data_IF_566784332824
#
_entry.id   IF_566784332824
#
_cell.length_a   1.000
_cell.length_b   1.000
_cell.length_c   1.000
_cell.angle_alpha   90.00
_cell.angle_beta   90.00
_cell.angle_gamma   90.00
#
_symmetry.space_group_name_H-M   'P 1'
#
loop_
_entity.id
_entity.type
_entity.pdbx_description
1 polymer ?
#
# COMPACT_ATOMS: atom_id res chain seq x y z
N UNK A 1 9.20 -25.97 20.53
CA UNK A 1 8.70 -24.97 20.90
C UNK A 1 9.31 -23.42 20.53
N UNK A 2 8.75 -22.87 18.81
CA UNK A 2 9.26 -21.63 19.10
C UNK A 2 8.73 -20.64 19.52
N UNK A 3 9.67 -20.01 20.99
CA UNK A 3 9.59 -18.76 21.75
C UNK A 3 8.53 -17.39 20.26
N UNK A 4 7.44 -17.46 20.17
CA UNK A 4 7.08 -16.44 19.38
C UNK A 4 7.60 -15.15 19.59
N UNK A 5 8.02 -14.84 18.64
CA UNK A 5 9.01 -13.65 18.56
C UNK A 5 7.84 -12.30 18.66
N UNK A 6 7.74 -11.75 19.85
CA UNK A 6 6.58 -10.46 19.55
C UNK A 6 6.72 -9.66 18.61
N UNK A 7 5.58 -8.89 18.29
CA UNK A 7 5.94 -7.74 17.33
C UNK A 7 6.83 -7.22 17.40
N UNK A 8 7.53 -7.12 16.35
CA UNK A 8 9.00 -6.19 16.03
C UNK A 8 8.81 -4.84 16.34
N UNK A 9 7.88 -4.07 15.33
CA UNK A 9 7.91 -2.80 15.39
C UNK A 9 7.10 -2.27 17.58
N UNK A 10 6.52 -3.01 17.53
CA UNK A 10 5.93 -2.77 18.73
C UNK A 10 7.44 -2.42 19.88
N UNK A 11 8.20 -3.44 19.77
CA UNK A 11 9.49 -3.72 20.47
C UNK A 11 10.18 -2.74 20.52
N UNK A 12 10.19 -1.66 18.78
CA UNK A 12 11.02 -0.72 18.16
C UNK A 12 10.37 0.59 18.75
N UNK A 13 9.30 0.70 19.00
CA UNK A 13 8.53 2.13 19.41
C UNK A 13 8.71 1.87 21.18
N UNK A 14 8.82 0.68 21.92
CA UNK A 14 9.04 0.72 22.94
C UNK A 14 10.53 1.26 23.06
N UNK A 15 11.86 1.09 22.73
CA UNK A 15 12.87 1.08 22.67
C UNK A 15 13.07 2.86 22.41
N UNK A 16 12.30 3.36 21.21
CA UNK A 16 12.18 4.36 21.19
C UNK A 16 11.75 5.32 22.15
N UNK A 17 10.69 5.10 22.86
CA UNK A 17 10.38 5.82 24.41
C UNK A 17 11.01 5.54 25.11
N UNK A 18 11.79 4.68 25.27
CA UNK A 18 13.28 4.41 26.52
C UNK A 18 13.93 5.77 25.73
N UNK A 19 14.65 5.86 24.71
CA UNK A 19 15.75 6.63 24.26
C UNK A 19 15.23 8.05 24.26
N UNK A 20 14.29 8.21 24.04
CA UNK A 20 13.46 9.84 23.85
C UNK A 20 13.53 10.73 25.56
N UNK A 21 12.97 9.21 26.51
CA UNK A 21 13.76 9.82 28.01
C UNK A 21 15.18 10.20 28.38
N UNK A 22 15.69 9.22 27.39
CA UNK A 22 17.38 9.56 28.28
C UNK A 22 17.90 10.46 27.13
N UNK A 23 17.99 10.23 25.78
CA UNK A 23 19.10 11.10 25.22
C UNK A 23 18.57 12.18 24.03
N UNK A 24 17.22 12.58 24.15
CA UNK A 24 16.55 13.70 23.98
C UNK A 24 15.88 13.37 22.36
N UNK A 25 15.06 13.41 21.38
CA UNK A 25 14.27 13.64 20.66
C UNK A 25 15.15 13.14 18.91
N UNK A 26 16.19 14.09 18.82
CA UNK A 26 16.91 13.47 17.75
C UNK A 26 17.36 12.54 17.61
N UNK A 27 18.71 12.07 18.91
CA UNK A 27 19.47 10.73 18.84
C UNK A 27 17.97 9.68 19.10
N UNK A 28 17.37 9.69 19.94
CA UNK A 28 15.90 8.48 19.50
C UNK A 28 15.73 8.50 18.41
N UNK A 29 15.05 8.82 17.70
CA UNK A 29 14.44 9.32 16.33
C UNK A 29 15.42 8.56 14.81
N UNK A 30 16.89 9.19 15.42
CA UNK A 30 17.82 8.85 14.49
C UNK A 30 18.23 7.10 14.79
N UNK A 31 18.19 6.69 15.88
CA UNK A 31 18.14 5.15 16.26
C UNK A 31 16.92 4.16 15.71
N UNK A 32 16.31 4.84 15.97
CA UNK A 32 14.71 3.96 15.68
C UNK A 32 14.50 4.13 14.04
N UNK A 33 15.00 4.60 13.47
CA UNK A 33 15.05 4.92 12.45
C UNK A 33 15.62 3.91 11.97
N UNK A 34 16.79 3.91 12.20
CA UNK A 34 17.92 2.49 11.84
C UNK A 34 17.59 1.16 11.76
N UNK A 35 16.59 0.89 13.54
CA UNK A 35 16.26 -0.82 13.42
C UNK A 35 14.96 -0.69 12.67
N UNK A 36 14.44 0.00 12.48
CA UNK A 36 12.84 0.13 11.52
C UNK A 36 14.24 0.01 9.65
N UNK A 37 15.19 0.44 9.43
CA UNK A 37 15.37 0.32 7.83
C UNK A 37 15.96 -1.41 7.85
N UNK A 38 16.63 -2.07 9.20
CA UNK A 38 16.64 -3.48 9.23
C UNK A 38 15.78 -4.14 9.53
N UNK A 39 14.33 -3.62 9.61
CA UNK A 39 12.96 -4.12 9.37
C UNK A 39 13.00 -5.52 8.71
N UNK A 40 12.70 -6.69 9.05
CA UNK A 40 12.12 -7.79 7.80
C UNK A 40 10.75 -8.37 8.47
N UNK A 41 9.69 -7.84 7.41
CA UNK A 41 8.36 -8.63 7.56
C UNK A 41 8.69 -10.32 7.98
N UNK A 42 7.73 -10.85 8.41
CA UNK A 42 7.44 -12.11 8.69
C UNK A 42 7.00 -13.18 7.60
N UNK A 43 7.45 -13.11 6.63
CA UNK A 43 7.05 -13.54 4.58
C UNK A 43 6.23 -14.49 5.29
N UNK A 44 6.58 -15.19 5.83
CA UNK A 44 5.74 -16.64 6.16
C UNK A 44 4.44 -16.41 6.39
N UNK A 45 4.08 -15.76 7.43
CA UNK A 45 3.10 -15.84 8.23
C UNK A 45 2.15 -15.13 7.45
N UNK A 46 2.70 -13.65 6.73
CA UNK A 46 1.75 -13.25 6.04
C UNK A 46 1.37 -13.90 4.64
N UNK A 47 2.20 -14.79 4.01
CA UNK A 47 2.17 -15.67 3.26
C UNK A 47 1.02 -16.57 3.10
N UNK A 48 0.87 -17.35 4.81
CA UNK A 48 0.07 -17.96 4.99
C UNK A 48 -1.31 -17.55 5.48
N UNK A 49 -1.14 -16.05 5.77
CA UNK A 49 -2.66 -15.30 5.86
C UNK A 49 -2.88 -14.83 4.35
N UNK A 50 -2.23 -14.76 3.52
CA UNK A 50 -2.74 -14.40 1.99
C UNK A 50 -3.40 -15.78 1.34
N UNK A 51 -3.07 -17.08 1.83
CA UNK A 51 -3.34 -18.11 1.18
C UNK A 51 -4.66 -18.58 1.93
N UNK A 52 -5.00 -18.06 3.57
CA UNK A 52 -5.94 -18.00 4.09
C UNK A 52 -7.04 -17.49 3.33
N UNK A 53 -6.95 -16.39 3.14
CA UNK A 53 -7.67 -15.32 2.05
C UNK A 53 -8.11 -16.01 0.73
N UNK A 54 -7.19 -16.48 -0.28
CA UNK A 54 -7.48 -17.09 -1.62
C UNK A 54 -8.12 -18.40 -1.11
N UNK A 55 -8.39 -19.18 0.00
CA UNK A 55 -9.21 -20.31 0.24
C UNK A 55 -10.42 -19.90 0.67
N UNK A 56 -10.52 -18.86 1.57
CA UNK A 56 -11.95 -18.34 1.59
C UNK A 56 -12.72 -17.41 0.61
N UNK A 57 -11.83 -16.94 -0.43
CA UNK A 57 -12.64 -16.31 -1.90
C UNK A 57 -12.87 -17.72 -2.50
N UNK A 58 -11.99 -18.88 -2.67
CA UNK A 58 -12.45 -20.24 -3.39
C UNK A 58 -13.60 -20.59 -2.98
N UNK A 59 -14.01 -20.57 -1.89
CA UNK A 59 -15.51 -21.10 -1.48
C UNK A 59 -16.06 -20.24 -0.75
N UNK A 60 -15.91 -18.86 -1.72
CA UNK A 60 -17.22 -17.95 -1.33
C UNK A 60 -18.14 -17.83 -2.42
N UNK A 61 -17.96 -18.79 -4.03
CA UNK A 61 -17.79 -18.66 -4.73
C UNK A 61 -18.01 -17.17 -5.07
N UNK A 62 -17.43 -16.45 -5.24
CA UNK A 62 -17.00 -15.55 -6.18
C UNK A 62 -16.20 -15.84 -6.89
N UNK A 63 -16.15 -14.86 -7.99
CA UNK A 63 -14.84 -14.52 -8.99
C UNK A 63 -14.04 -13.88 -8.51
N UNK A 64 -12.43 -14.08 -8.26
CA UNK A 64 -11.18 -12.76 -8.12
C UNK A 64 -10.13 -13.42 -9.15
N UNK A 65 -9.45 -11.58 -9.10
CA UNK A 65 -8.35 -12.06 -10.06
C UNK A 65 -6.81 -11.47 -8.44
N UNK A 66 -6.13 -12.12 -8.65
CA UNK A 66 -5.02 -12.48 -8.00
C UNK A 66 -4.04 -11.58 -8.68
N UNK A 67 -3.58 -10.71 -8.10
CA UNK A 67 -2.66 -9.75 -8.59
C UNK A 67 -1.04 -9.58 -7.91
N UNK A 68 -0.46 -10.02 -8.40
CA UNK A 68 1.45 -9.80 -7.51
C UNK A 68 1.92 -8.91 -8.60
N UNK A 69 2.87 -8.26 -7.82
CA UNK A 69 3.53 -6.84 -8.22
C UNK A 69 4.31 -6.74 -7.42
N UNK A 70 5.43 -5.40 -8.59
CA UNK A 70 6.62 -5.37 -7.79
C UNK A 70 6.87 -4.18 -7.43
N UNK A 71 7.48 -3.30 -6.78
CA UNK A 71 7.69 -1.99 -6.51
C UNK A 71 8.83 -1.11 -7.31
N UNK A 72 8.89 -0.72 -8.39
CA UNK A 72 9.65 0.16 -9.20
C UNK A 72 10.36 1.24 -8.52
N UNK A 73 9.80 1.86 -7.83
CA UNK A 73 10.30 2.97 -7.20
C UNK A 73 10.01 2.72 -5.53
N UNK A 74 10.39 3.90 -4.99
CA UNK A 74 10.27 3.87 -3.41
C UNK A 74 8.37 4.50 -3.31
N UNK A 75 8.17 3.66 -2.37
CA UNK A 75 6.48 3.69 -2.38
C UNK A 75 6.26 4.50 -0.47
N UNK A 76 4.94 5.11 -0.78
CA UNK A 76 4.81 6.18 0.66
C UNK A 76 3.37 5.46 0.04
N UNK A 77 2.57 5.18 1.40
CA UNK A 77 1.24 4.76 1.60
C UNK A 77 0.53 5.97 2.48
N UNK A 78 -0.45 5.35 3.24
CA UNK A 78 -1.34 5.65 4.27
C UNK A 78 -1.01 6.05 5.60
N UNK A 79 -1.93 6.45 6.67
CA UNK A 79 -1.52 6.79 8.21
C UNK A 79 -0.88 5.40 8.65
N UNK A 80 -0.23 5.63 9.92
CA UNK A 80 -0.18 4.43 10.93
C UNK A 80 0.48 5.22 11.89
N UNK A 81 0.21 4.82 13.40
CA UNK A 81 0.90 5.58 14.44
C UNK A 81 2.13 5.73 14.10
N UNK A 82 3.32 5.34 13.42
CA UNK A 82 4.59 5.24 12.96
C UNK A 82 4.89 6.57 12.65
N UNK A 83 3.66 7.14 12.66
CA UNK A 83 4.08 8.66 11.91
C UNK A 83 4.62 9.45 12.62
N UNK A 84 4.58 9.13 14.39
CA UNK A 84 4.80 10.17 14.86
C UNK A 84 6.35 9.88 15.73
N UNK A 85 6.87 8.56 14.83
CA UNK A 85 8.41 8.98 14.58
C UNK A 85 8.99 9.17 13.20
N UNK A 86 8.38 8.56 12.10
CA UNK A 86 8.45 9.33 11.00
C UNK A 86 8.94 10.33 10.57
N UNK A 87 7.55 11.08 10.99
CA UNK A 87 6.96 12.08 10.04
C UNK A 87 6.46 12.03 9.32
N UNK A 88 6.41 10.91 8.41
CA UNK A 88 6.09 10.70 7.26
C UNK A 88 4.90 9.57 7.57
N UNK A 89 3.86 10.02 6.76
CA UNK A 89 2.72 8.37 7.11
C UNK A 89 3.25 7.58 6.49
N UNK A 90 3.29 6.55 7.09
CA UNK A 90 3.33 4.82 6.22
C UNK A 90 2.34 4.01 6.93
N UNK A 91 1.51 3.17 6.06
CA UNK A 91 0.56 2.61 6.51
C UNK A 91 1.14 0.86 6.95
N UNK A 92 0.76 0.48 8.57
CA UNK A 92 1.20 -0.50 9.22
C UNK A 92 0.14 -1.37 9.64
N UNK A 93 0.44 -2.68 9.48
CA UNK A 93 -0.47 -3.54 9.88
C UNK A 93 0.39 -4.09 11.17
N UNK A 94 -0.61 -4.32 12.70
CA UNK A 94 -0.32 -4.32 13.45
C UNK A 94 -0.02 -5.88 13.83
N UNK A 95 -0.86 -6.46 13.42
CA UNK A 95 -0.92 -7.92 13.34
C UNK A 95 -0.28 -8.85 12.69
N UNK A 96 -0.26 -8.50 11.49
CA UNK A 96 0.74 -9.14 10.56
C UNK A 96 1.95 -8.70 11.00
N UNK A 97 2.28 -7.38 11.39
CA UNK A 97 3.42 -6.63 11.36
C UNK A 97 4.19 -6.43 10.57
N UNK A 98 3.97 -5.58 9.45
CA UNK A 98 4.59 -5.21 8.01
C UNK A 98 3.53 -4.04 7.81
N UNK A 99 4.30 -2.89 6.42
CA UNK A 99 3.59 -2.14 5.92
C UNK A 99 2.72 -2.89 5.08
N UNK A 100 2.08 -2.18 4.59
CA UNK A 100 0.22 -2.37 3.22
C UNK A 100 0.14 -1.62 2.60
N UNK A 101 -0.64 -1.92 1.67
CA UNK A 101 -1.18 -0.95 1.09
C UNK A 101 -2.49 -0.99 0.96
N UNK A 102 -3.62 -0.15 1.66
CA UNK A 102 -5.07 -0.20 2.02
C UNK A 102 -5.91 -0.75 0.73
N UNK A 103 -7.05 -1.31 0.84
CA UNK A 103 -7.55 -2.01 -0.38
C UNK A 103 -8.79 -0.63 -0.55
N UNK A 104 -8.97 0.26 0.28
CA UNK A 104 -9.67 1.50 -0.28
C UNK A 104 -8.76 2.63 -0.58
N UNK A 105 -7.49 2.38 -0.29
CA UNK A 105 -6.59 3.06 -1.22
C UNK A 105 -6.47 2.88 -2.70
N UNK A 106 -6.41 1.74 -2.40
CA UNK A 106 -6.30 1.07 -4.13
C UNK A 106 -7.47 1.32 -4.60
N UNK A 107 -8.69 1.24 -4.08
CA UNK A 107 -9.78 1.19 -5.32
C UNK A 107 -9.82 3.04 -5.41
N UNK A 108 -9.52 3.85 -4.48
CA UNK A 108 -9.58 4.99 -4.56
C UNK A 108 -8.59 5.39 -5.99
N UNK A 109 -7.49 4.94 -5.68
CA UNK A 109 -6.70 5.20 -7.08
C UNK A 109 -7.24 4.72 -8.36
N UNK A 110 -7.60 3.33 -8.41
CA UNK A 110 -8.24 2.99 -9.65
C UNK A 110 -9.61 3.65 -10.21
N UNK A 111 -10.25 3.89 -9.17
CA UNK A 111 -11.58 4.56 -9.38
C UNK A 111 -11.42 5.78 -10.17
N UNK A 112 -10.43 6.77 -9.37
CA UNK A 112 -9.67 7.59 -9.66
C UNK A 112 -9.21 7.60 -11.56
N UNK A 113 -8.36 6.53 -11.75
CA UNK A 113 -7.73 6.61 -13.32
C UNK A 113 -9.13 5.88 -14.23
N UNK A 114 -10.10 5.36 -13.54
CA UNK A 114 -10.94 4.90 -14.12
C UNK A 114 -12.15 6.09 -15.10
N UNK A 115 -12.16 6.83 -14.62
CA UNK A 115 -12.96 8.10 -15.05
C UNK A 115 -12.34 8.50 -16.50
N UNK A 116 -10.74 8.95 -15.66
CA UNK A 116 -9.72 9.69 -16.65
C UNK A 116 -9.88 9.01 -18.13
N UNK A 117 -9.61 7.42 -17.67
CA UNK A 117 -9.37 6.66 -18.90
C UNK A 117 -10.85 6.10 -19.71
N UNK A 118 -11.54 6.17 -19.03
CA UNK A 118 -13.16 5.71 -19.84
C UNK A 118 -14.50 6.97 -19.77
N UNK A 119 -14.25 7.89 -19.55
CA UNK A 119 -15.61 8.93 -19.32
C UNK A 119 -16.54 7.94 -19.06
N UNK A 120 -16.78 6.87 -18.32
CA UNK A 120 -18.10 6.37 -18.20
C UNK A 120 -19.00 6.35 -16.95
N UNK A 121 -19.00 7.41 -16.75
CA UNK A 121 -19.63 7.38 -15.11
C UNK A 121 -20.90 6.38 -14.75
N UNK A 122 -21.70 6.05 -15.42
CA UNK A 122 -22.19 4.69 -15.21
C UNK A 122 -21.98 3.64 -15.00
N UNK A 123 -20.93 3.51 -15.44
CA UNK A 123 -19.60 2.17 -15.31
C UNK A 123 -19.12 2.23 -13.93
N UNK A 124 -18.46 3.17 -13.86
CA UNK A 124 -17.69 3.37 -12.96
C UNK A 124 -18.70 3.64 -11.37
N UNK A 125 -19.77 4.40 -11.69
CA UNK A 125 -20.70 4.07 -10.80
C UNK A 125 -21.33 2.67 -10.18
N UNK A 126 -21.87 1.62 -10.68
CA UNK A 126 -21.98 0.70 -10.71
C UNK A 126 -20.68 -0.44 -10.70
N UNK A 127 -19.23 -0.28 -10.83
CA UNK A 127 -18.58 -0.78 -10.30
C UNK A 127 -17.74 -0.44 -9.09
N UNK A 128 -17.70 0.69 -8.25
CA UNK A 128 -16.93 1.27 -7.22
C UNK A 128 -17.82 1.70 -6.47
N UNK A 129 -19.57 2.04 -6.79
CA UNK A 129 -20.77 3.00 -5.78
C UNK A 129 -20.45 4.09 -5.80
N UNK A 130 -21.77 4.46 -5.79
CA UNK A 130 -21.56 6.15 -5.00
C UNK A 130 -22.71 6.34 -3.87
N UNK A 131 -23.18 7.23 -4.04
CA UNK A 131 -23.93 7.82 -2.42
C UNK A 131 -25.79 6.93 -2.03
N UNK A 132 -26.13 6.05 -3.30
CA UNK A 132 -26.87 5.56 -3.49
C UNK A 132 -26.74 3.92 -3.44
N UNK A 133 -25.93 3.45 -3.92
CA UNK A 133 -25.63 2.52 -4.86
C UNK A 133 -23.70 1.64 -4.04
N UNK A 134 -24.24 0.54 -3.46
CA UNK A 134 -22.79 -0.24 -3.20
C UNK A 134 -22.10 -1.12 -4.81
N UNK A 135 -20.68 -0.72 -4.38
CA UNK A 135 -19.87 -1.24 -5.55
C UNK A 135 -19.93 -2.49 -5.36
N UNK A 136 -19.57 -3.45 -6.65
CA UNK A 136 -20.00 -4.46 -7.24
C UNK A 136 -18.48 -5.30 -7.46
N UNK A 137 -17.50 -4.50 -6.90
CA UNK A 137 -16.04 -4.76 -6.68
C UNK A 137 -15.55 -4.55 -5.04
N UNK A 138 -14.94 -5.58 -4.67
CA UNK A 138 -14.75 -5.85 -3.32
C UNK A 138 -12.70 -5.50 -3.47
N UNK A 139 -12.02 -4.65 -2.80
CA UNK A 139 -10.74 -4.29 -3.30
C UNK A 139 -9.98 -4.97 -2.01
N UNK A 140 -9.11 -6.19 -1.58
CA UNK A 140 -8.47 -6.61 -0.77
C UNK A 140 -7.06 -5.71 -0.24
N UNK A 141 -6.65 -5.41 0.93
CA UNK A 141 -5.34 -4.59 1.29
C UNK A 141 -4.00 -5.59 0.76
N UNK A 142 -3.27 -5.11 0.08
CA UNK A 142 -1.79 -5.52 -0.36
C UNK A 142 -0.62 -5.66 0.44
N UNK A 143 -0.19 -6.84 0.76
CA UNK A 143 0.87 -6.98 1.39
C UNK A 143 2.15 -7.34 0.95
N UNK A 144 3.29 -7.44 1.75
CA UNK A 144 4.57 -7.49 1.09
C UNK A 144 4.89 -9.08 1.28
N UNK A 145 5.22 -9.44 0.13
CA UNK A 145 5.22 -11.57 0.09
C UNK A 145 6.78 -11.80 -0.13
N UNK A 146 7.54 -11.00 -0.80
CA UNK A 146 8.88 -11.18 -0.62
C UNK A 146 9.88 -9.70 -0.78
N UNK A 147 11.09 -9.52 -0.92
CA UNK A 147 11.58 -8.45 -0.83
C UNK A 147 13.01 -8.67 0.09
N UNK A 148 13.87 -7.45 -0.17
CA UNK A 148 15.11 -7.66 0.72
C UNK A 148 14.96 -6.00 1.14
N UNK A 149 15.10 -5.74 2.42
CA UNK A 149 14.81 -4.54 3.05
C UNK A 149 13.78 -3.78 2.54
N UNK A 150 12.79 -4.15 3.06
CA UNK A 150 11.66 -3.64 3.18
C UNK A 150 10.82 -2.41 2.72
N UNK A 151 12.11 -1.75 4.12
CA UNK A 151 11.70 -0.02 4.35
C UNK A 151 13.30 0.23 3.89
N UNK A 152 13.11 1.51 3.19
CA UNK A 152 14.13 2.62 3.23
C UNK A 152 14.16 3.72 3.82
N UNK A 153 15.35 4.31 3.39
CA UNK A 153 15.44 6.01 4.07
C UNK A 153 15.36 6.51 2.52
N UNK A 154 14.48 8.10 2.74
CA UNK A 154 14.55 9.00 2.17
C UNK A 154 14.70 10.43 3.01
N UNK A 155 14.88 11.16 1.93
CA UNK A 155 15.08 12.89 2.85
C UNK A 155 14.70 13.82 2.07
N UNK A 156 13.85 14.54 2.29
CA UNK A 156 13.19 15.65 1.33
C UNK A 156 13.79 16.96 1.91
N UNK A 157 13.90 17.69 1.41
CA UNK A 157 14.68 19.30 2.15
C UNK A 157 13.61 20.30 1.47
N UNK A 158 12.32 20.53 2.26
CA UNK A 158 11.60 21.76 1.78
C UNK A 158 12.74 22.95 1.70
N UNK A 159 12.99 23.93 0.74
CA UNK A 159 13.51 24.95 0.54
C UNK A 159 12.40 25.90 0.77
N UNK A 160 11.51 26.28 0.72
CA UNK A 160 10.78 27.37 0.42
C UNK A 160 9.06 27.54 1.38
N UNK A 161 9.37 26.64 2.66
CA UNK A 161 8.34 26.11 3.49
C UNK A 161 8.66 27.91 4.40
N UNK A 162 7.71 28.72 3.49
CA UNK A 162 7.17 29.96 4.18
C UNK A 162 8.04 30.83 3.80
N UNK A 163 8.97 30.52 2.63
CA UNK A 163 9.96 31.99 2.19
C UNK A 163 9.22 32.57 1.27
N UNK A 164 9.65 34.36 1.73
CA UNK A 164 9.01 35.10 0.75
C UNK A 164 9.98 35.93 -0.66
N UNK A 165 11.23 34.80 -0.16
CA UNK A 165 12.28 35.16 -1.15
C UNK A 165 13.40 34.60 -0.83
N UNK A 166 14.48 34.40 -1.66
CA UNK A 166 15.28 33.94 -1.67
C UNK A 166 16.19 33.70 -0.64
N UNK A 167 16.72 35.17 0.13
CA UNK A 167 17.60 35.43 1.74
C UNK A 167 16.71 34.64 2.35
N UNK A 168 15.41 34.35 2.43
CA UNK A 168 14.39 33.83 3.82
C UNK A 168 14.79 32.39 3.73
N UNK A 169 15.72 31.72 2.56
CA UNK A 169 15.16 30.36 2.46
C UNK A 169 15.70 29.64 3.80
N UNK A 170 15.27 28.59 4.05
CA UNK A 170 15.84 27.75 5.74
C UNK A 170 15.85 26.16 4.97
N UNK A 171 16.42 25.49 4.51
CA UNK A 171 16.36 23.97 3.91
C UNK A 171 16.12 23.71 5.40
N UNK A 172 15.60 22.39 5.43
CA UNK A 172 14.96 21.96 6.65
C UNK A 172 14.92 19.95 6.22
N UNK A 173 15.80 19.23 6.39
CA UNK A 173 16.18 18.38 5.80
C UNK A 173 15.46 17.31 6.94
N UNK A 174 14.25 16.41 5.86
CA UNK A 174 13.07 15.70 6.66
C UNK A 174 13.51 14.25 6.10
N UNK A 175 14.25 13.69 6.89
CA UNK A 175 14.70 11.96 7.20
C UNK A 175 13.25 11.12 7.57
N UNK A 176 12.61 10.28 6.63
CA UNK A 176 11.20 9.30 6.76
C UNK A 176 11.83 8.12 6.46
N UNK A 177 10.94 7.30 5.97
CA UNK A 177 10.75 6.01 5.86
C UNK A 177 9.78 5.50 4.32
N UNK A 178 10.09 5.19 3.82
CA UNK A 178 9.05 4.65 2.41
C UNK A 178 9.76 2.87 2.54
N UNK A 179 8.57 2.38 1.70
CA UNK A 179 8.67 1.27 1.27
C UNK A 179 10.07 1.14 0.12
N UNK A 180 10.58 -0.21 0.39
CA UNK A 180 11.98 0.36 -1.46
C UNK A 180 10.96 -0.39 -2.13
N UNK A 181 12.24 0.16 -3.33
CA UNK A 181 11.98 -0.62 -4.32
C UNK A 181 12.37 -2.00 -4.17
N UNK A 182 11.86 -2.88 -4.95
CA UNK A 182 11.87 -4.12 -5.27
C UNK A 182 11.23 -5.18 -4.47
N UNK A 183 10.24 -4.46 -3.70
CA UNK A 183 9.37 -5.43 -2.76
C UNK A 183 8.42 -5.88 -3.61
N UNK A 184 7.98 -7.37 -3.75
CA UNK A 184 6.80 -7.79 -4.18
C UNK A 184 5.98 -7.78 -3.15
N UNK A 185 4.40 -7.24 -3.71
CA UNK A 185 3.24 -7.48 -3.45
C UNK A 185 2.31 -8.37 -4.04
N UNK A 186 1.80 -8.58 -2.84
CA UNK A 186 0.29 -9.52 -3.25
C UNK A 186 -0.96 -8.99 -3.03
N UNK A 187 -2.17 -8.82 -3.56
CA UNK A 187 -3.66 -8.10 -3.73
C UNK A 187 -4.41 -9.32 -4.50
N UNK A 188 -5.84 -9.04 -3.71
CA UNK A 188 -6.62 -9.83 -4.74
C UNK A 188 -7.98 -8.77 -4.85
N UNK A 189 -8.72 -8.76 -6.07
CA UNK A 189 -10.03 -8.14 -6.37
C UNK A 189 -10.93 -9.14 -6.80
N UNK A 190 -12.00 -8.90 -5.75
CA UNK A 190 -13.32 -9.94 -5.68
C UNK A 190 -14.45 -9.67 -6.46
N UNK A 191 -15.39 -10.04 -6.99
CA UNK A 191 -16.61 -9.60 -7.46
C UNK A 191 -17.51 -10.67 -7.93
N UNK A 192 -18.61 -10.99 -8.00
CA UNK A 192 -20.20 -11.73 -8.50
C UNK A 192 -20.00 -11.19 -10.38
N UNK A 193 -19.61 -12.52 -10.88
CA UNK A 193 -19.52 -11.92 -12.34
C UNK A 193 -20.82 -11.98 -13.34
N UNK A 194 -22.02 -12.33 -12.67
CA UNK A 194 -23.35 -12.07 -13.30
C UNK A 194 -23.43 -10.28 -12.79
N UNK A 195 -23.57 -9.80 -11.70
CA UNK A 195 -23.06 -8.49 -10.90
C UNK A 195 -22.19 -7.95 -12.16
N UNK A 196 -21.29 -8.05 -12.11
CA UNK A 196 -20.34 -7.34 -12.67
C UNK A 196 -20.40 -7.24 -14.45
N UNK A 197 -20.95 -8.45 -14.91
CA UNK A 197 -21.83 -7.72 -16.57
C UNK A 197 -23.00 -7.00 -16.66
N UNK A 198 -23.44 -7.11 -15.75
CA UNK A 198 -24.67 -6.24 -15.40
C UNK A 198 -24.22 -4.47 -15.71
N UNK A 199 -23.11 -4.18 -15.11
CA UNK A 199 -22.64 -2.81 -15.05
C UNK A 199 -22.14 -2.50 -16.73
N UNK A 200 -22.02 -3.92 -17.65
CA UNK A 200 -21.38 -3.50 -18.97
C UNK A 200 -20.39 -5.24 -18.84
N UNK A 201 -20.49 -5.74 -20.58
CA UNK A 201 -19.42 -6.94 -21.09
C UNK A 201 -18.27 -6.77 -20.99
N UNK A 202 -17.69 -5.36 -21.32
CA UNK A 202 -16.31 -5.23 -21.22
C UNK A 202 -15.84 -4.64 -19.46
N UNK A 203 -16.84 -4.74 -18.53
CA UNK A 203 -16.74 -4.10 -17.07
C UNK A 203 -15.19 -4.78 -16.30
N UNK A 204 -15.07 -6.13 -16.84
CA UNK A 204 -13.74 -6.69 -16.18
C UNK A 204 -12.29 -6.45 -16.79
N UNK A 205 -12.72 -6.20 -18.32
CA UNK A 205 -11.56 -5.60 -18.48
C UNK A 205 -11.21 -4.43 -18.86
N UNK A 206 -12.23 -3.16 -18.69
CA UNK A 206 -11.67 -2.00 -18.41
C UNK A 206 -11.41 -1.74 -16.81
N UNK A 207 -11.57 -2.56 -15.74
CA UNK A 207 -10.77 -2.91 -14.74
C UNK A 207 -10.04 -2.98 -14.77
N UNK A 208 -9.42 -4.26 -15.32
CA UNK A 208 -8.00 -4.87 -15.13
C UNK A 208 -7.46 -3.85 -16.11
N UNK A 209 -7.81 -3.22 -17.01
CA UNK A 209 -6.91 -2.05 -17.83
C UNK A 209 -6.57 -1.33 -17.39
N UNK A 210 -7.65 -0.44 -16.13
CA UNK A 210 -7.20 0.40 -15.12
C UNK A 210 -6.77 0.21 -14.11
N UNK A 211 -6.45 -0.88 -14.13
CA UNK A 211 -5.74 -1.19 -12.98
C UNK A 211 -4.32 -1.58 -13.09
N UNK A 212 -3.71 -2.24 -13.99
CA UNK A 212 -2.31 -2.17 -14.97
C UNK A 212 -1.86 -0.63 -15.35
N UNK A 213 -3.26 0.05 -15.62
CA UNK A 213 -2.22 1.65 -15.76
C UNK A 213 -2.55 2.76 -15.09
N UNK A 214 -2.67 2.45 -13.64
CA UNK A 214 -2.93 3.07 -12.33
C UNK A 214 -1.75 2.68 -11.83
N UNK A 215 -1.26 1.37 -12.14
CA UNK A 215 0.13 0.97 -11.27
C UNK A 215 1.53 1.40 -12.26
N UNK A 216 1.67 1.62 -13.39
CA UNK A 216 2.43 2.26 -13.94
C UNK A 216 2.82 3.92 -14.08
N UNK A 217 1.26 4.80 -13.68
CA UNK A 217 1.21 5.69 -13.53
C UNK A 217 1.80 6.56 -12.08
N UNK A 218 1.37 5.00 -10.95
CA UNK A 218 1.82 4.97 -9.72
C UNK A 218 0.99 5.11 -8.55
N UNK A 219 1.52 4.47 -7.56
CA UNK A 219 0.52 4.50 -6.30
C UNK A 219 0.96 5.47 -5.22
N UNK A 220 -0.24 5.53 -4.39
CA UNK A 220 0.32 6.03 -2.36
C UNK A 220 0.49 7.56 -3.11
N UNK A 221 1.79 8.52 -2.30
CA UNK A 221 1.55 9.53 -2.23
C UNK A 221 3.44 9.81 -2.89
N UNK A 222 3.05 10.90 -3.33
CA UNK A 222 4.24 11.71 -3.77
C UNK A 222 4.27 11.34 -5.05
N UNK A 223 3.52 10.91 -6.52
CA UNK A 223 3.51 9.91 -7.44
C UNK A 223 4.12 10.57 -8.20
N UNK A 224 3.90 12.29 -8.51
CA UNK A 224 4.50 13.26 -9.46
C UNK A 224 5.88 13.74 -8.82
N UNK A 225 6.57 13.23 -8.05
CA UNK A 225 7.73 13.11 -7.69
C UNK A 225 8.50 11.90 -7.96
N UNK A 226 8.09 11.19 -8.37
CA UNK A 226 8.54 9.71 -8.99
C UNK A 226 8.39 8.46 -8.29
N UNK A 227 7.68 8.48 -7.26
CA UNK A 227 7.29 7.34 -6.34
C UNK A 227 6.12 6.74 -6.67
N UNK A 228 6.03 5.27 -6.04
CA UNK A 228 4.86 4.57 -6.33
C UNK A 228 4.72 3.66 -7.34
N UNK A 229 5.65 3.86 -8.54
CA UNK A 229 5.80 3.00 -9.59
C UNK A 229 5.84 1.47 -9.27
N UNK A 230 5.01 0.99 -9.77
CA UNK A 230 4.35 -0.50 -9.86
C UNK A 230 4.76 -1.36 -11.36
N UNK A 231 4.87 -2.32 -11.10
CA UNK A 231 4.85 -3.23 -12.25
C UNK A 231 3.94 -4.79 -11.80
N UNK A 232 3.35 -4.82 -12.76
CA UNK A 232 2.72 -6.44 -12.83
C UNK A 232 3.86 -7.50 -12.77
N UNK A 233 3.86 -8.54 -11.98
CA UNK A 233 4.45 -9.75 -12.16
C UNK A 233 3.84 -10.88 -12.86
N UNK A 234 2.66 -11.13 -11.75
CA UNK A 234 1.78 -11.90 -12.51
C UNK A 234 0.29 -11.44 -12.32
N UNK A 235 -0.77 -11.83 -13.02
CA UNK A 235 -2.28 -11.57 -12.76
C UNK A 235 -3.46 -12.69 -13.31
N UNK A 236 -3.75 -13.38 -12.37
CA UNK A 236 -4.75 -14.64 -13.20
C UNK A 236 -6.30 -14.57 -12.65
N UNK A 237 -7.16 -14.15 -13.16
CA UNK A 237 -8.72 -14.55 -12.91
C UNK A 237 -8.68 -16.01 -12.79
N UNK A 238 -9.48 -16.07 -11.63
CA UNK A 238 -10.36 -17.20 -10.80
C UNK A 238 -12.23 -17.08 -11.22
N UNK A 239 -12.09 -17.84 -11.69
CA UNK A 239 -14.29 -18.14 -11.76
C UNK A 239 -14.12 -18.83 -11.30
N UNK A 240 -15.18 -19.38 -10.82
CA UNK A 240 -15.70 -20.85 -10.58
C UNK A 240 -16.77 -20.73 -11.05
N UNK A 241 -16.81 -21.88 -12.03
CA UNK A 241 -17.80 -22.28 -12.96
C UNK A 241 -19.45 -22.39 -12.47
N UNK A 242 -20.51 -21.59 -13.05
CA UNK A 242 -21.62 -22.00 -12.89
C UNK A 242 -21.91 -23.68 -12.99
#
# INVERSE_FOLDING_TARGET
MERQRGNQLLRIISEYMTNLKEKGQKLAKDNTMENLVNFTPRYNLIKSYLDDVERALDRSGLCYVKITFITLSKLLTGWSPIYFITEVPLAWDMILDTPYIAGSEIKGIVKNYFKEVTSNDKVESCLYGDEGKMGKVIFFNAYPIDGKNVLTYDIITPHYNGAKDEYNVKPIPIKFLAINKGITFKTYLAFDNKELNECGKDSLYLLLKTMIFSMRIGWGRKVTRGYGSLDIKEMDVKCHGE
#
